data_IF_928265370406
#
_entry.id   IF_928265370406
#
_cell.length_a   1.000
_cell.length_b   1.000
_cell.length_c   1.000
_cell.angle_alpha   90.00
_cell.angle_beta   90.00
_cell.angle_gamma   90.00
#
_symmetry.space_group_name_H-M   'P 1'
#
loop_
_entity.id
_entity.type
_entity.pdbx_description
1 polymer ?
#
# COMPACT_ATOMS: atom_id res chain seq x y z
N UNK A 1 11.01 -72.18 34.96
CA UNK A 1 11.46 -70.83 35.11
C UNK A 1 12.08 -70.36 34.29
N UNK A 2 11.27 -69.60 33.48
CA UNK A 2 12.15 -68.73 32.77
C UNK A 2 12.69 -67.19 32.97
N UNK A 3 13.83 -67.27 32.28
CA UNK A 3 14.50 -66.28 32.76
C UNK A 3 14.18 -64.75 32.47
N UNK A 4 13.72 -63.88 33.21
CA UNK A 4 13.40 -62.48 33.00
C UNK A 4 14.28 -61.64 32.62
N UNK A 5 15.55 -61.86 32.40
CA UNK A 5 16.82 -60.51 31.68
C UNK A 5 16.60 -60.70 30.44
N UNK A 6 15.63 -61.49 29.48
CA UNK A 6 15.78 -61.87 28.47
C UNK A 6 14.72 -61.26 27.15
N UNK A 7 13.87 -60.38 27.70
CA UNK A 7 12.89 -59.82 27.33
C UNK A 7 12.70 -58.18 26.78
N UNK A 8 13.80 -58.03 28.47
CA UNK A 8 14.04 -56.33 28.32
C UNK A 8 14.82 -55.63 27.36
N UNK A 9 16.00 -56.55 26.54
CA UNK A 9 16.49 -55.86 25.49
C UNK A 9 16.25 -55.70 23.66
N UNK A 10 14.81 -56.13 23.98
CA UNK A 10 14.42 -56.23 23.36
C UNK A 10 13.59 -55.15 22.80
N UNK A 11 12.56 -54.26 23.90
CA UNK A 11 12.14 -52.98 23.86
C UNK A 11 13.13 -51.87 24.02
N UNK A 12 14.36 -51.91 24.62
CA UNK A 12 15.33 -50.81 24.30
C UNK A 12 15.59 -50.45 23.15
N UNK A 13 15.78 -51.74 22.10
CA UNK A 13 16.14 -51.46 20.86
C UNK A 13 14.70 -50.98 19.99
N UNK A 14 13.63 -51.11 20.26
CA UNK A 14 12.67 -50.63 19.65
C UNK A 14 12.51 -49.15 19.92
N UNK A 15 12.21 -49.25 21.55
CA UNK A 15 12.42 -47.60 21.53
C UNK A 15 13.51 -46.46 21.04
N UNK A 16 14.84 -46.87 21.47
CA UNK A 16 15.47 -45.99 20.63
C UNK A 16 15.37 -45.95 18.92
N UNK A 17 15.14 -46.90 18.76
CA UNK A 17 14.99 -46.57 17.21
C UNK A 17 13.38 -46.02 16.79
N UNK A 18 12.54 -45.98 17.37
CA UNK A 18 11.88 -45.48 17.20
C UNK A 18 12.08 -43.39 17.42
N UNK A 19 12.40 -43.51 18.36
CA UNK A 19 13.27 -42.04 19.16
C UNK A 19 13.66 -41.52 17.99
N UNK A 20 14.98 -42.43 17.26
CA UNK A 20 15.69 -41.68 16.35
C UNK A 20 14.75 -41.42 14.58
N UNK A 21 13.70 -41.99 14.39
CA UNK A 21 13.06 -41.56 13.64
C UNK A 21 12.21 -40.57 13.63
N UNK A 22 11.20 -40.71 15.01
CA UNK A 22 10.40 -39.28 15.50
C UNK A 22 11.72 -37.73 15.88
N UNK A 23 12.73 -38.14 15.82
CA UNK A 23 13.46 -36.98 16.07
C UNK A 23 13.97 -36.36 14.59
N UNK A 24 14.11 -37.68 13.75
CA UNK A 24 14.49 -36.55 12.25
C UNK A 24 13.26 -36.19 11.45
N UNK A 25 11.99 -36.38 12.20
CA UNK A 25 10.61 -36.10 11.12
C UNK A 25 9.85 -34.89 11.74
N UNK A 26 10.19 -34.93 13.44
CA UNK A 26 9.75 -33.70 14.53
C UNK A 26 9.80 -32.15 13.72
N UNK A 27 11.19 -31.63 13.52
CA UNK A 27 11.27 -30.57 12.62
C UNK A 27 10.61 -30.21 11.65
N UNK A 28 10.59 -30.94 11.14
CA UNK A 28 9.71 -30.91 9.70
C UNK A 28 8.16 -31.11 9.49
N UNK A 29 7.19 -31.42 10.43
CA UNK A 29 6.08 -31.94 10.91
C UNK A 29 5.96 -30.21 11.41
N UNK A 30 6.51 -29.96 12.63
CA UNK A 30 6.56 -28.55 13.23
C UNK A 30 7.19 -27.45 12.15
N UNK A 31 8.13 -27.09 11.21
CA UNK A 31 8.22 -26.14 10.67
C UNK A 31 6.93 -26.15 9.66
N UNK A 32 6.20 -27.24 9.07
CA UNK A 32 4.66 -27.12 8.40
C UNK A 32 3.83 -26.65 9.29
N UNK A 33 3.66 -26.87 10.18
CA UNK A 33 2.68 -26.42 11.25
C UNK A 33 2.78 -25.06 11.67
N UNK A 34 4.38 -24.71 11.90
CA UNK A 34 4.52 -23.16 12.20
C UNK A 34 4.65 -22.30 11.00
N UNK A 35 4.78 -21.98 9.66
CA UNK A 35 4.70 -21.43 8.87
C UNK A 35 4.03 -21.24 8.21
N UNK A 36 2.46 -22.57 8.15
CA UNK A 36 1.70 -22.31 7.13
C UNK A 36 0.59 -21.01 7.60
N UNK A 37 0.52 -20.07 7.16
CA UNK A 37 -0.56 -18.85 7.55
C UNK A 37 -1.84 -19.07 6.65
N UNK A 38 -1.53 -20.18 5.71
CA UNK A 38 -2.93 -20.39 4.68
C UNK A 38 -3.08 -22.28 5.06
N UNK A 39 -3.66 -22.73 5.87
CA UNK A 39 -3.97 -24.24 5.68
C UNK A 39 -4.42 -24.86 4.20
N UNK A 40 -3.86 -25.35 3.25
CA UNK A 40 -4.07 -26.31 2.01
C UNK A 40 -4.45 -27.54 2.55
N UNK A 41 -5.65 -28.50 3.49
CA UNK A 41 -5.88 -29.89 3.74
C UNK A 41 -5.13 -30.61 2.58
N UNK A 42 -5.22 -30.06 1.17
CA UNK A 42 -5.18 -31.19 0.29
C UNK A 42 -3.25 -31.47 0.24
N UNK A 43 -2.91 -30.13 -0.20
CA UNK A 43 -1.38 -30.21 0.02
C UNK A 43 -0.44 -30.70 1.11
N UNK A 44 -1.09 -30.65 2.57
CA UNK A 44 -0.01 -31.08 3.26
C UNK A 44 -0.90 -32.76 3.63
N UNK A 45 -1.96 -32.76 3.47
CA UNK A 45 -2.09 -34.50 2.65
C UNK A 45 -1.18 -35.31 1.95
N UNK A 46 -0.50 -34.57 0.90
CA UNK A 46 -0.08 -34.57 -0.36
C UNK A 46 1.40 -34.97 0.05
N UNK A 47 2.08 -33.87 0.91
CA UNK A 47 2.98 -33.99 1.66
C UNK A 47 3.35 -34.80 2.80
N UNK A 48 2.28 -35.24 3.52
CA UNK A 48 2.77 -36.29 4.65
C UNK A 48 2.53 -37.58 3.99
N UNK A 49 1.54 -38.18 2.99
CA UNK A 49 1.23 -39.10 1.96
C UNK A 49 2.38 -39.84 2.03
N UNK A 50 3.15 -38.53 0.73
CA UNK A 50 4.78 -38.57 0.40
C UNK A 50 5.22 -39.25 1.25
N UNK A 51 5.96 -38.32 2.94
CA UNK A 51 6.68 -38.31 3.80
C UNK A 51 6.33 -39.71 4.42
N UNK A 52 5.02 -40.41 4.73
CA UNK A 52 4.85 -41.38 5.06
C UNK A 52 5.33 -42.69 3.88
N UNK A 53 5.43 -42.10 2.64
CA UNK A 53 5.82 -43.48 1.76
C UNK A 53 7.11 -43.47 1.59
N UNK A 54 8.16 -42.38 1.88
CA UNK A 54 9.11 -42.32 1.96
C UNK A 54 9.88 -43.53 2.90
N UNK A 55 8.88 -42.50 4.38
CA UNK A 55 9.54 -43.50 5.50
C UNK A 55 9.17 -44.92 5.70
N UNK A 56 8.36 -45.20 5.07
CA UNK A 56 7.52 -46.94 4.55
C UNK A 56 8.76 -47.08 3.43
N UNK A 57 9.27 -46.53 2.90
CA UNK A 57 10.32 -47.41 1.77
C UNK A 57 11.65 -47.68 2.61
N UNK A 58 11.89 -46.46 3.17
CA UNK A 58 13.16 -46.57 3.86
C UNK A 58 13.03 -47.62 5.23
N UNK A 59 12.09 -48.16 5.47
CA UNK A 59 11.34 -48.99 6.74
C UNK A 59 11.79 -50.27 5.79
N UNK A 60 10.70 -50.68 4.91
CA UNK A 60 10.98 -51.91 4.05
C UNK A 60 12.02 -51.97 3.62
N UNK A 61 13.30 -50.94 3.03
CA UNK A 61 14.59 -51.49 2.43
C UNK A 61 15.23 -51.92 4.31
N UNK A 62 15.25 -50.95 5.18
CA UNK A 62 15.54 -51.70 6.25
C UNK A 62 14.92 -52.85 6.50
N UNK A 63 14.21 -53.36 6.68
CA UNK A 63 13.50 -55.06 6.85
C UNK A 63 13.70 -56.19 6.22
N UNK A 64 13.66 -55.34 5.01
CA UNK A 64 13.15 -56.94 4.13
C UNK A 64 14.06 -56.77 2.80
N UNK A 65 15.27 -55.82 2.72
CA UNK A 65 16.56 -56.08 1.95
C UNK A 65 17.62 -57.43 1.90
N UNK A 66 17.17 -57.96 1.24
CA UNK A 66 18.65 -59.42 1.26
C UNK A 66 19.20 -59.11 1.40
N UNK A 67 20.33 -58.08 0.60
CA UNK A 67 21.59 -57.63 0.62
C UNK A 67 22.25 -56.36 0.75
N UNK A 68 23.14 -56.59 1.02
CA UNK A 68 23.66 -55.10 1.40
C UNK A 68 24.08 -54.25 0.24
N UNK A 69 23.65 -54.86 -1.27
CA UNK A 69 23.65 -54.01 -2.16
C UNK A 69 22.43 -53.62 -2.31
N UNK A 70 21.32 -54.42 -2.35
CA UNK A 70 19.69 -54.04 -2.24
C UNK A 70 19.64 -52.73 -1.44
N UNK A 71 19.84 -53.13 -0.07
CA UNK A 71 19.81 -51.48 0.65
C UNK A 71 20.55 -50.21 0.16
N UNK A 72 21.61 -50.58 0.09
CA UNK A 72 22.18 -49.53 -0.66
C UNK A 72 22.00 -48.82 -1.85
N UNK A 73 21.29 -49.47 -3.00
CA UNK A 73 20.26 -49.26 -3.96
C UNK A 73 19.68 -48.77 -3.53
N UNK A 74 18.44 -48.88 -2.81
CA UNK A 74 17.34 -48.62 -2.35
C UNK A 74 17.56 -47.12 -1.61
N UNK A 75 18.71 -47.15 -0.63
CA UNK A 75 18.82 -45.51 -0.37
C UNK A 75 18.88 -44.66 -1.03
N UNK A 76 20.12 -44.95 -1.87
CA UNK A 76 20.43 -44.30 -2.92
C UNK A 76 19.02 -43.86 -3.53
N UNK A 77 18.25 -44.23 -4.39
CA UNK A 77 16.94 -44.41 -4.85
C UNK A 77 16.31 -43.49 -4.14
N UNK A 78 15.55 -43.45 -2.48
CA UNK A 78 15.01 -42.91 -1.72
C UNK A 78 15.56 -41.26 -1.96
N UNK A 79 17.07 -41.15 -1.92
CA UNK A 79 17.70 -40.50 -1.24
C UNK A 79 17.62 -39.07 -2.50
N UNK A 80 17.95 -39.97 -3.78
CA UNK A 80 17.79 -39.04 -5.17
C UNK A 80 16.26 -38.81 -5.66
N UNK A 81 15.27 -39.22 -4.87
CA UNK A 81 13.79 -38.92 -5.18
C UNK A 81 13.75 -37.88 -4.00
N UNK A 82 13.97 -37.62 -2.94
CA UNK A 82 13.48 -37.04 -1.79
C UNK A 82 14.51 -35.58 -2.33
N UNK A 83 16.11 -35.95 -3.14
CA UNK A 83 16.87 -34.39 -3.41
C UNK A 83 15.75 -33.95 -4.53
N UNK A 84 15.65 -34.70 -6.03
CA UNK A 84 14.14 -34.40 -7.00
C UNK A 84 13.01 -33.40 -6.59
N UNK A 85 12.71 -33.64 -5.44
CA UNK A 85 11.67 -33.12 -4.96
C UNK A 85 11.80 -31.56 -3.87
N UNK A 86 12.95 -31.69 -3.22
CA UNK A 86 13.47 -30.59 -2.61
C UNK A 86 14.06 -29.38 -3.44
N UNK A 87 14.26 -29.81 -4.83
CA UNK A 87 14.74 -28.95 -5.88
C UNK A 87 13.62 -28.83 -6.52
N UNK A 88 12.36 -29.34 -6.68
CA UNK A 88 11.37 -28.75 -7.40
C UNK A 88 10.57 -27.99 -6.52
N UNK A 89 10.27 -28.01 -5.25
CA UNK A 89 9.53 -27.21 -3.95
C UNK A 89 10.29 -26.14 -4.12
N UNK A 90 11.20 -25.97 -4.30
CA UNK A 90 12.48 -24.63 -4.34
C UNK A 90 12.23 -23.77 -5.52
N UNK A 91 12.15 -24.51 -6.57
CA UNK A 91 12.14 -24.16 -7.73
C UNK A 91 10.62 -23.43 -7.92
N UNK A 92 9.79 -23.91 -7.48
CA UNK A 92 8.07 -23.68 -7.11
C UNK A 92 8.00 -21.87 -6.23
N UNK A 93 8.60 -21.89 -5.15
CA UNK A 93 9.12 -21.06 -4.52
C UNK A 93 9.77 -20.26 -5.12
N UNK A 94 10.93 -20.20 -5.85
CA UNK A 94 11.57 -19.61 -6.67
C UNK A 94 10.59 -18.60 -7.58
N UNK A 95 9.98 -19.67 -8.46
CA UNK A 95 8.78 -18.87 -9.63
C UNK A 95 7.93 -18.22 -8.61
N UNK A 96 7.09 -18.48 -7.97
CA UNK A 96 6.55 -17.57 -6.74
C UNK A 96 7.27 -15.82 -6.52
N UNK A 97 8.44 -16.44 -6.15
CA UNK A 97 9.66 -15.09 -5.70
C UNK A 97 9.29 -13.80 -7.01
N UNK A 98 9.67 -14.62 -8.02
CA UNK A 98 10.17 -14.11 -9.58
C UNK A 98 8.85 -13.43 -9.55
N UNK A 99 7.54 -13.94 -9.52
CA UNK A 99 6.43 -13.18 -9.91
C UNK A 99 5.89 -12.37 -9.01
N UNK A 100 5.93 -12.42 -7.54
CA UNK A 100 5.67 -11.30 -6.56
C UNK A 100 7.04 -10.21 -7.02
N UNK A 101 8.13 -10.23 -7.14
CA UNK A 101 9.23 -9.29 -7.89
C UNK A 101 8.80 -8.87 -8.86
N UNK A 102 8.40 -9.43 -10.36
CA UNK A 102 7.63 -9.13 -11.46
C UNK A 102 6.63 -7.74 -11.07
N UNK A 103 5.67 -8.37 -10.38
CA UNK A 103 3.97 -7.67 -10.38
C UNK A 103 4.38 -6.26 -9.13
N UNK A 104 5.51 -6.70 -7.91
CA UNK A 104 6.12 -5.68 -7.31
C UNK A 104 6.53 -3.87 -8.06
N UNK A 105 7.81 -4.71 -9.19
CA UNK A 105 8.22 -3.87 -10.02
C UNK A 105 7.27 -3.30 -10.91
N UNK A 106 6.33 -3.74 -11.59
CA UNK A 106 5.27 -3.07 -12.27
C UNK A 106 4.80 -1.97 -11.55
N UNK A 107 4.25 -2.48 -10.15
CA UNK A 107 3.50 -1.42 -9.75
C UNK A 107 4.53 -0.44 -8.83
N UNK A 108 5.56 -1.01 -8.73
CA UNK A 108 6.98 0.05 -8.21
C UNK A 108 6.95 1.55 -9.82
N UNK A 109 7.51 0.58 -10.77
CA UNK A 109 7.03 1.70 -11.83
C UNK A 109 6.25 2.58 -12.02
N UNK A 110 4.57 2.06 -12.26
CA UNK A 110 2.90 2.66 -12.05
C UNK A 110 3.04 3.79 -10.84
N UNK A 111 3.87 3.65 -10.19
CA UNK A 111 3.84 4.51 -8.64
C UNK A 111 4.96 5.46 -9.05
N UNK A 112 5.99 5.23 -9.30
CA UNK A 112 6.92 6.40 -10.11
C UNK A 112 6.57 7.21 -11.14
N UNK A 113 5.88 6.55 -12.23
CA UNK A 113 5.53 7.16 -13.45
C UNK A 113 4.21 8.45 -12.15
N UNK A 114 3.34 7.78 -12.04
CA UNK A 114 2.23 8.66 -11.00
C UNK A 114 2.72 9.74 -10.42
N UNK A 115 4.26 9.62 -9.88
CA UNK A 115 4.68 10.34 -8.96
C UNK A 115 5.78 11.82 -10.04
N UNK A 116 6.23 10.81 -11.15
CA UNK A 116 6.50 11.85 -12.15
C UNK A 116 5.70 12.70 -12.82
N UNK A 117 4.61 12.08 -13.15
CA UNK A 117 3.06 12.72 -13.81
C UNK A 117 2.81 13.78 -12.78
N UNK A 118 2.70 13.90 -11.76
CA UNK A 118 2.32 14.50 -10.31
C UNK A 118 3.15 16.17 -10.45
N UNK A 119 4.90 15.58 -10.59
CA UNK A 119 5.99 16.36 -10.51
C UNK A 119 5.82 17.76 -12.20
N UNK A 120 5.81 16.44 -12.87
CA UNK A 120 5.15 17.40 -14.26
C UNK A 120 4.22 18.41 -14.60
N UNK A 121 3.14 18.23 -13.80
CA UNK A 121 1.72 18.70 -13.81
C UNK A 121 1.97 20.06 -13.05
N UNK A 122 3.38 20.00 -12.45
CA UNK A 122 3.53 21.71 -11.60
C UNK A 122 4.48 22.47 -12.74
N UNK A 123 4.97 21.80 -13.83
CA UNK A 123 6.05 22.01 -15.03
C UNK A 123 5.00 22.02 -16.43
N UNK A 124 3.95 22.68 -16.31
CA UNK A 124 2.99 22.17 -17.76
C UNK A 124 3.18 21.77 -18.91
N UNK A 125 4.16 20.81 -19.00
CA UNK A 125 3.85 20.23 -20.66
C UNK A 125 3.52 18.64 -20.73
N UNK A 126 2.17 18.40 -21.33
CA UNK A 126 1.92 16.94 -21.76
C UNK A 126 2.95 15.65 -21.44
N UNK A 127 2.34 14.84 -20.78
CA UNK A 127 2.95 13.68 -20.64
C UNK A 127 1.61 12.45 -20.77
N UNK A 128 0.17 12.46 -21.61
CA UNK A 128 -0.72 11.75 -21.75
C UNK A 128 -0.73 9.98 -22.17
N UNK A 129 0.39 10.15 -23.00
CA UNK A 129 0.29 9.08 -23.46
C UNK A 129 0.92 7.71 -23.10
N UNK A 130 1.72 7.85 -22.59
CA UNK A 130 2.67 6.13 -22.40
C UNK A 130 2.27 5.58 -21.21
N UNK A 131 1.72 5.96 -20.34
CA UNK A 131 1.21 4.65 -19.25
C UNK A 131 0.08 4.16 -19.26
N UNK A 132 -0.83 4.78 -20.08
CA UNK A 132 -1.60 3.49 -20.90
C UNK A 132 -1.33 2.23 -21.34
N UNK A 133 -0.28 2.14 -22.30
CA UNK A 133 0.32 1.37 -23.05
C UNK A 133 1.23 0.48 -22.76
N UNK A 134 1.68 0.60 -21.39
CA UNK A 134 2.47 -0.31 -20.48
C UNK A 134 1.92 -1.46 -19.69
N UNK A 135 0.46 -1.78 -19.64
CA UNK A 135 -0.53 -2.76 -19.01
C UNK A 135 -0.48 -3.30 -19.49
N UNK A 136 -0.92 -3.35 -20.83
CA UNK A 136 -1.84 -4.00 -22.02
C UNK A 136 -1.22 -5.28 -22.44
N UNK A 137 0.17 -5.78 -22.59
CA UNK A 137 0.59 -6.91 -23.53
C UNK A 137 1.68 -7.17 -21.89
N UNK A 138 1.20 -8.62 -21.22
CA UNK A 138 1.86 -9.73 -21.29
C UNK A 138 1.03 -10.83 -20.46
N UNK A 139 1.00 -11.64 -21.61
CA UNK A 139 0.81 -13.11 -20.98
C UNK A 139 -0.06 -14.20 -20.03
N UNK A 140 -1.21 -15.03 -20.98
CA UNK A 140 -2.17 -16.05 -20.32
C UNK A 140 -1.62 -16.83 -19.54
N UNK A 141 -0.58 -16.67 -18.40
CA UNK A 141 0.12 -17.17 -17.68
C UNK A 141 -0.79 -17.41 -16.18
N UNK A 142 -0.93 -18.52 -15.59
CA UNK A 142 -1.88 -18.74 -14.35
C UNK A 142 -1.00 -17.38 -13.13
N UNK A 143 -1.46 -16.43 -13.20
CA UNK A 143 -1.44 -15.25 -12.32
C UNK A 143 -1.68 -15.38 -10.75
N UNK A 144 -1.02 -15.42 -10.06
CA UNK A 144 -1.27 -15.33 -8.48
C UNK A 144 -2.22 -14.76 -8.01
N UNK A 145 -2.79 -15.21 -6.99
CA UNK A 145 -3.88 -14.11 -6.04
C UNK A 145 -3.37 -12.79 -5.96
N UNK A 146 -1.80 -12.55 -5.55
CA UNK A 146 -1.34 -11.27 -5.46
C UNK A 146 -1.09 -10.48 -6.29
N UNK A 147 -0.48 -11.43 -7.67
CA UNK A 147 -1.02 -10.26 -8.53
C UNK A 147 -2.14 -9.77 -9.06
N UNK A 148 -3.24 -10.73 -8.96
CA UNK A 148 -4.69 -10.33 -9.31
C UNK A 148 -4.84 -9.14 -8.16
N UNK A 149 -4.62 -9.43 -7.19
CA UNK A 149 -4.85 -8.20 -6.29
C UNK A 149 -4.42 -6.52 -6.45
N UNK A 150 -2.39 -7.15 -6.63
CA UNK A 150 -1.85 -6.25 -7.14
C UNK A 150 -2.22 -5.38 -8.30
N UNK A 151 -2.91 -5.89 -9.49
CA UNK A 151 -3.53 -5.26 -11.02
C UNK A 151 -4.70 -4.43 -10.60
N UNK A 152 -5.41 -5.07 -10.07
CA UNK A 152 -6.56 -4.28 -9.40
C UNK A 152 -6.83 -2.97 -8.74
N UNK A 153 -5.69 -2.96 -7.22
CA UNK A 153 -5.70 -1.95 -6.72
C UNK A 153 -4.44 -1.09 -7.62
N UNK A 154 -3.85 -1.58 -8.57
CA UNK A 154 -2.96 -0.40 -8.97
C UNK A 154 -3.66 0.28 -10.08
N UNK A 155 -5.20 -0.47 -10.82
CA UNK A 155 -5.68 0.50 -11.71
C UNK A 155 -6.87 1.13 -10.86
N UNK A 156 -7.19 1.02 -9.45
CA UNK A 156 -8.13 1.78 -8.85
C UNK A 156 -7.17 3.13 -8.31
N UNK A 157 -5.04 3.26 -8.01
CA UNK A 157 -4.33 4.27 -7.92
C UNK A 157 -4.25 5.34 -8.79
N UNK A 158 -4.16 4.35 -10.33
CA UNK A 158 -4.21 5.21 -11.53
C UNK A 158 -5.43 6.12 -11.62
N UNK A 159 -6.34 5.59 -11.24
CA UNK A 159 -8.05 5.92 -11.42
C UNK A 159 -8.08 7.35 -10.53
N UNK A 160 -7.59 6.95 -9.05
CA UNK A 160 -7.59 7.92 -8.14
C UNK A 160 -6.29 9.19 -8.45
N UNK A 161 -5.32 8.84 -9.02
CA UNK A 161 -4.48 9.73 -9.29
C UNK A 161 -5.06 10.60 -10.44
N UNK A 162 -5.81 10.15 -11.13
CA UNK A 162 -6.65 10.63 -12.78
C UNK A 162 -7.49 11.89 -11.90
N UNK A 163 -8.10 11.57 -11.04
CA UNK A 163 -9.52 12.39 -10.12
C UNK A 163 -8.80 13.76 -9.62
N UNK A 164 -7.36 13.34 -8.76
CA UNK A 164 -6.85 14.22 -7.63
C UNK A 164 -6.13 15.01 -8.79
N UNK A 165 -5.59 14.70 -10.31
CA UNK A 165 -5.22 15.93 -11.09
C UNK A 165 -6.13 16.82 -11.70
N UNK A 166 -7.19 16.36 -11.91
CA UNK A 166 -8.40 17.13 -12.31
C UNK A 166 -8.90 17.81 -11.06
N UNK A 167 -9.07 17.44 -9.89
CA UNK A 167 -9.47 18.63 -8.97
C UNK A 167 -8.11 19.68 -8.61
N UNK A 168 -6.76 19.13 -9.15
CA UNK A 168 -5.81 20.06 -8.86
C UNK A 168 -5.91 20.95 -9.96
N UNK A 169 -6.32 20.95 -11.08
CA UNK A 169 -6.72 21.97 -12.15
C UNK A 169 -7.91 22.87 -11.74
N UNK A 170 -8.65 22.35 -11.13
CA UNK A 170 -9.88 22.97 -10.31
C UNK A 170 -9.60 23.86 -9.45
N UNK A 171 -8.54 23.52 -8.58
CA UNK A 171 -7.93 24.83 -7.87
C UNK A 171 -7.57 25.69 -8.31
N UNK A 172 -6.19 25.11 -9.04
CA UNK A 172 -5.47 26.61 -10.11
C UNK A 172 -6.68 27.36 -10.96
N UNK A 173 -7.67 27.12 -11.24
CA UNK A 173 -8.84 27.43 -12.26
C UNK A 173 -9.67 28.02 -10.90
N UNK A 174 -9.76 28.29 -9.58
CA UNK A 174 -10.69 28.85 -8.91
C UNK A 174 -10.21 30.72 -8.91
N UNK A 175 -8.78 30.40 -9.01
CA UNK A 175 -8.40 32.20 -8.98
C UNK A 175 -8.31 32.30 -7.46
N UNK A 176 -7.94 31.75 -6.39
CA UNK A 176 -8.00 32.03 -5.43
C UNK A 176 -7.25 32.90 -4.92
N UNK A 177 -6.13 32.81 -5.78
CA UNK A 177 -5.23 34.09 -5.68
C UNK A 177 -5.48 35.54 -5.75
N UNK A 178 -6.77 35.11 -6.40
CA UNK A 178 -7.27 36.86 -6.67
C UNK A 178 -8.40 37.40 -5.48
N UNK A 179 -9.02 36.32 -4.63
CA UNK A 179 -10.00 36.30 -3.92
C UNK A 179 -9.77 37.54 -3.07
N UNK A 180 -8.36 38.14 -2.60
CA UNK A 180 -8.16 39.21 -1.73
C UNK A 180 -7.82 40.06 -2.61
N UNK A 181 -7.60 40.40 -3.51
CA UNK A 181 -7.25 41.18 -4.48
C UNK A 181 -7.98 42.65 -4.49
N UNK A 182 -6.76 43.89 -3.79
CA UNK A 182 -7.37 44.93 -4.14
C UNK A 182 -8.41 45.25 -4.86
N UNK A 183 -8.57 45.17 -5.87
CA UNK A 183 -10.13 45.71 -6.50
C UNK A 183 -11.34 44.68 -5.95
N UNK A 184 -11.06 43.84 -5.76
CA UNK A 184 -12.12 42.53 -4.83
C UNK A 184 -12.37 43.32 -4.05
N UNK A 185 -11.61 43.85 -3.03
CA UNK A 185 -11.89 44.00 -1.55
C UNK A 185 -12.50 45.62 -1.92
N UNK A 186 -12.75 46.12 -2.46
CA UNK A 186 -13.11 48.09 -2.43
C UNK A 186 -14.55 48.02 -3.09
N UNK A 187 -14.80 46.95 -3.89
CA UNK A 187 -16.42 47.20 -4.55
C UNK A 187 -17.27 45.89 -4.66
N UNK A 188 -18.69 46.03 -4.58
CA UNK A 188 -19.43 45.25 -3.88
C UNK A 188 -19.48 44.12 -4.84
N UNK A 189 -19.79 44.27 -6.11
CA UNK A 189 -19.28 43.19 -7.44
C UNK A 189 -17.83 42.03 -6.93
N UNK A 190 -17.10 43.12 -6.63
CA UNK A 190 -15.54 42.30 -6.05
C UNK A 190 -15.72 41.51 -4.94
N UNK A 191 -16.44 41.90 -4.31
CA UNK A 191 -16.36 41.59 -2.66
C UNK A 191 -17.24 39.94 -2.97
N UNK A 192 -18.64 40.08 -4.26
CA UNK A 192 -19.14 39.41 -4.42
C UNK A 192 -18.56 37.85 -5.27
N UNK A 193 -17.12 38.67 -6.13
CA UNK A 193 -16.73 37.56 -6.85
C UNK A 193 -15.68 37.04 -5.46
N UNK A 194 -15.55 37.69 -4.78
CA UNK A 194 -14.38 37.06 -3.66
C UNK A 194 -15.29 36.05 -2.97
N UNK A 195 -16.34 35.97 -2.60
CA UNK A 195 -17.25 35.39 -2.21
C UNK A 195 -17.25 33.66 -2.86
N UNK A 196 -17.77 33.77 -3.94
CA UNK A 196 -18.08 33.32 -5.01
C UNK A 196 -16.53 32.07 -5.19
N UNK A 197 -15.68 32.59 -5.10
CA UNK A 197 -14.44 32.22 -5.31
C UNK A 197 -13.67 31.47 -4.30
N UNK A 198 -14.14 31.96 -2.79
CA UNK A 198 -14.17 30.70 -1.60
C UNK A 198 -15.24 30.02 -1.18
N UNK A 199 -16.14 30.41 -1.38
CA UNK A 199 -17.10 29.18 -1.49
C UNK A 199 -16.47 27.98 -2.50
N UNK A 200 -16.63 27.89 -3.75
CA UNK A 200 -15.84 27.11 -4.89
C UNK A 200 -14.75 26.17 -4.06
N UNK A 201 -13.83 27.17 -3.26
CA UNK A 201 -12.62 26.16 -2.91
C UNK A 201 -12.93 25.74 -1.55
N UNK A 202 -14.33 26.05 -0.97
CA UNK A 202 -14.46 24.94 0.16
C UNK A 202 -15.04 23.70 -0.13
N UNK A 203 -15.71 24.08 -1.79
CA UNK A 203 -16.16 22.74 -1.75
C UNK A 203 -15.20 21.73 -2.53
N UNK A 204 -14.40 22.22 -2.64
CA UNK A 204 -13.07 21.58 -3.38
C UNK A 204 -12.10 20.94 -2.34
N UNK A 205 -12.15 21.42 -1.70
CA UNK A 205 -11.47 20.81 0.12
C UNK A 205 -12.38 19.52 0.58
N UNK A 206 -13.77 19.94 0.18
CA UNK A 206 -14.40 18.71 1.06
C UNK A 206 -14.24 17.75 -0.11
N UNK A 207 -14.77 17.88 -1.16
CA UNK A 207 -14.77 16.82 -2.58
C UNK A 207 -12.86 16.47 -2.23
N UNK A 208 -12.21 16.82 -1.85
CA UNK A 208 -10.50 16.19 -1.82
C UNK A 208 -10.57 15.16 -0.73
N UNK A 209 -10.97 15.40 0.47
CA UNK A 209 -11.22 14.57 1.21
C UNK A 209 -12.37 13.64 1.51
N UNK A 210 -12.87 13.56 0.41
CA UNK A 210 -13.98 12.20 0.57
C UNK A 210 -13.96 11.94 -0.80
N UNK A 211 -12.95 12.50 -1.94
CA UNK A 211 -11.97 11.33 -2.59
C UNK A 211 -10.98 10.50 -2.22
N UNK A 212 -10.21 10.59 -0.64
CA UNK A 212 -9.44 9.76 -0.27
C UNK A 212 -10.33 9.21 0.63
N UNK A 213 -11.41 9.19 0.99
CA UNK A 213 -12.33 8.05 2.11
C UNK A 213 -12.54 7.21 1.22
N UNK A 214 -13.12 7.68 0.11
CA UNK A 214 -13.80 7.06 -0.93
C UNK A 214 -12.54 6.01 -1.81
N UNK A 215 -11.43 5.96 -1.91
CA UNK A 215 -10.23 5.32 -2.28
C UNK A 215 -9.98 4.13 -1.66
N UNK A 216 -10.22 4.37 -0.01
CA UNK A 216 -9.77 3.26 0.39
C UNK A 216 -11.08 2.22 0.75
N UNK A 217 -12.50 2.90 -0.16
CA UNK A 217 -13.07 1.66 0.43
C UNK A 217 -13.06 1.55 -0.56
N UNK A 218 -13.06 1.92 -2.03
CA UNK A 218 -12.71 1.19 -3.65
C UNK A 218 -11.86 0.01 -2.92
N UNK A 219 -10.52 0.41 -2.86
CA UNK A 219 -9.33 -0.76 -2.23
C UNK A 219 -10.16 -1.84 -1.61
N UNK A 220 -11.13 -1.35 -0.65
CA UNK A 220 -11.63 -2.79 0.51
C UNK A 220 -12.56 -3.52 -0.20
N UNK A 221 -13.35 -3.13 -1.16
CA UNK A 221 -14.65 -3.40 -2.20
C UNK A 221 -14.22 -4.05 -2.88
N UNK A 222 -12.84 -3.81 -3.39
CA UNK A 222 -12.16 -5.03 -4.25
C UNK A 222 -11.78 -5.70 -4.10
N UNK A 223 -10.53 -5.68 -2.99
CA UNK A 223 -9.97 -7.31 -2.34
C UNK A 223 -10.96 -8.00 -1.95
N UNK A 224 -11.98 -7.49 -0.88
CA UNK A 224 -13.09 -8.41 -0.63
C UNK A 224 -13.86 -9.26 -1.48
N UNK A 225 -14.31 -8.39 -2.49
CA UNK A 225 -14.89 -8.92 -3.89
C UNK A 225 -14.02 -9.91 -5.10
N UNK A 226 -12.47 -9.90 -4.49
CA UNK A 226 -11.45 -10.44 -6.02
C UNK A 226 -12.05 -11.88 -5.64
N UNK A 227 -11.66 -12.79 -6.41
CA UNK A 227 -11.56 -14.16 -6.43
C UNK A 227 -10.43 -14.58 -6.58
N UNK A 228 -9.77 -14.89 -5.03
CA UNK A 228 -8.47 -15.15 -4.75
C UNK A 228 -8.85 -15.52 -3.04
N UNK A 229 -7.70 -16.18 -2.76
CA UNK A 229 -8.18 -16.88 -1.20
C UNK A 229 -7.66 -15.95 -0.04
N UNK A 230 -8.89 -16.06 0.76
CA UNK A 230 -8.75 -15.37 1.36
C UNK A 230 -7.68 -15.10 2.55
N UNK A 231 -6.59 -16.23 3.09
CA UNK A 231 -5.64 -15.79 3.28
C UNK A 231 -4.37 -14.60 2.83
N UNK A 232 -4.69 -14.73 1.51
CA UNK A 232 -4.28 -13.64 0.74
C UNK A 232 -4.97 -12.10 0.73
N UNK A 233 -6.01 -12.22 0.55
CA UNK A 233 -6.89 -11.08 0.84
C UNK A 233 -6.44 -10.22 2.21
N UNK A 234 -6.29 -11.37 3.48
CA UNK A 234 -6.06 -10.71 4.55
C UNK A 234 -4.94 -10.12 4.97
N UNK A 235 -3.69 -10.96 4.08
CA UNK A 235 -2.16 -10.22 3.77
C UNK A 235 -2.17 -9.10 3.33
N UNK A 236 -3.09 -8.73 1.98
CA UNK A 236 -3.17 -7.89 1.44
C UNK A 236 -3.44 -6.62 2.08
N UNK A 237 -4.92 -6.64 2.92
CA UNK A 237 -5.65 -5.96 3.32
C UNK A 237 -4.77 -5.20 4.95
N UNK A 238 -3.62 -6.12 5.72
CA UNK A 238 -2.40 -5.71 6.51
C UNK A 238 -1.82 -4.36 5.76
N UNK A 239 -1.20 -4.52 4.74
CA UNK A 239 -0.54 -3.91 4.04
C UNK A 239 -1.44 -1.97 3.61
N UNK A 240 -2.51 -2.32 3.33
CA UNK A 240 -3.47 -1.01 3.21
C UNK A 240 -3.63 -0.40 4.58
N UNK A 241 -3.89 -1.18 5.40
CA UNK A 241 -3.96 -0.41 6.83
C UNK A 241 -3.12 -0.05 7.26
N UNK A 242 -2.04 -0.41 7.27
CA UNK A 242 -0.59 0.33 8.05
C UNK A 242 -0.61 1.25 7.39
N UNK A 243 -0.52 2.02 5.74
CA UNK A 243 -0.67 3.22 5.28
C UNK A 243 -1.84 3.89 5.45
N UNK A 244 -3.20 3.76 5.68
CA UNK A 244 -4.40 4.68 5.52
C UNK A 244 -4.33 5.51 6.83
N UNK A 245 -4.34 5.02 7.70
CA UNK A 245 -3.96 6.05 9.12
C UNK A 245 -2.94 7.00 8.76
N UNK A 246 -1.61 7.31 8.47
CA UNK A 246 -0.95 8.17 7.73
C UNK A 246 -1.82 9.33 6.76
N UNK A 247 -2.10 8.36 5.89
CA UNK A 247 -2.60 9.38 4.92
C UNK A 247 -3.92 10.04 4.90
N UNK A 248 -4.42 9.35 5.62
CA UNK A 248 -5.82 10.12 5.87
C UNK A 248 -5.64 11.33 7.27
N UNK A 249 -4.82 11.04 8.18
CA UNK A 249 -3.78 12.22 9.04
C UNK A 249 -3.65 13.13 8.27
N UNK A 250 -3.43 13.07 7.35
CA UNK A 250 -2.56 13.93 6.57
C UNK A 250 -3.39 14.95 5.88
N UNK A 251 -4.21 14.26 5.18
CA UNK A 251 -5.49 14.72 4.25
C UNK A 251 -6.41 15.53 5.65
N UNK A 252 -6.60 14.90 6.91
CA UNK A 252 -7.65 15.91 7.66
C UNK A 252 -6.81 16.77 8.34
N UNK A 253 -5.58 16.87 8.23
CA UNK A 253 -4.94 18.03 8.54
C UNK A 253 -4.44 19.02 7.26
N UNK A 254 -4.95 18.69 6.44
CA UNK A 254 -4.41 19.64 4.83
C UNK A 254 -6.35 20.10 5.22
N UNK A 255 -6.94 19.35 5.39
CA UNK A 255 -8.37 20.12 5.09
C UNK A 255 -8.97 20.90 6.19
N UNK A 256 -8.28 20.71 7.29
CA UNK A 256 -8.38 21.61 9.16
C UNK A 256 -7.67 22.63 8.47
N UNK A 257 -6.37 22.81 8.05
CA UNK A 257 -5.64 24.10 7.83
C UNK A 257 -6.35 24.85 6.25
N UNK A 258 -6.97 24.08 5.17
CA UNK A 258 -7.15 24.83 4.07
C UNK A 258 -9.06 25.47 3.91
N UNK A 259 -9.35 24.89 5.30
CA UNK A 259 -10.94 25.39 5.68
C UNK A 259 -11.00 26.79 6.63
N UNK A 260 -9.54 26.47 7.53
CA UNK A 260 -9.03 27.60 8.98
C UNK A 260 -8.52 29.04 7.44
N UNK A 261 -7.81 28.79 6.43
CA UNK A 261 -7.29 29.70 5.32
C UNK A 261 -8.85 30.41 5.19
N UNK A 262 -9.69 29.66 4.57
CA UNK A 262 -10.80 30.48 3.78
C UNK A 262 -11.65 30.68 4.88
N UNK A 263 -12.01 30.48 6.12
CA UNK A 263 -12.14 31.24 7.10
C UNK A 263 -11.59 32.92 7.16
N UNK A 264 -10.02 32.79 7.29
CA UNK A 264 -9.67 34.08 7.27
C UNK A 264 -9.68 34.53 6.00
N UNK A 265 -10.12 34.31 4.88
CA UNK A 265 -10.19 35.13 3.96
C UNK A 265 -11.53 35.42 3.72
N UNK A 266 -12.78 34.95 4.39
CA UNK A 266 -14.10 35.22 4.47
C UNK A 266 -14.04 36.34 5.63
N UNK A 267 -13.28 36.72 6.53
CA UNK A 267 -12.95 37.23 7.48
C UNK A 267 -12.56 38.63 7.09
N UNK A 268 -11.84 38.48 6.54
CA UNK A 268 -11.08 39.94 5.24
C UNK A 268 -12.33 40.35 4.40
N UNK A 269 -12.97 39.57 3.62
CA UNK A 269 -14.03 39.91 2.60
C UNK A 269 -15.38 40.54 3.85
N UNK A 270 -15.49 39.93 4.93
CA UNK A 270 -16.45 40.80 5.73
C UNK A 270 -15.84 41.90 5.90
N UNK A 271 -14.74 42.20 6.54
CA UNK A 271 -14.26 43.47 6.70
C UNK A 271 -14.51 44.45 5.96
N UNK A 272 -14.24 44.02 4.47
CA UNK A 272 -14.16 45.03 3.23
C UNK A 272 -15.60 45.41 2.83
N UNK A 273 -16.70 44.67 3.21
CA UNK A 273 -17.88 44.80 2.88
C UNK A 273 -18.58 45.70 4.38
N UNK A 274 -18.09 45.63 5.32
CA UNK A 274 -18.28 46.45 6.51
C UNK A 274 -17.99 47.98 6.03
N UNK A 275 -16.88 48.14 5.57
CA UNK A 275 -16.30 49.04 5.22
C UNK A 275 -16.24 48.96 3.55
N UNK A 276 -17.29 48.80 2.74
CA UNK A 276 -17.64 49.43 1.47
C UNK A 276 -17.58 50.83 2.26
N UNK A 277 -16.79 51.35 0.53
CA UNK A 277 -16.49 52.49 -0.02
C UNK A 277 -15.52 53.53 1.07
N UNK A 278 -15.43 52.87 1.80
CA UNK A 278 -14.54 53.37 3.19
C UNK A 278 -12.81 53.14 2.82
N UNK A 279 -13.11 51.97 2.38
CA UNK A 279 -11.70 51.35 2.09
C UNK A 279 -11.56 51.72 0.32
N UNK A 280 -10.12 51.89 0.27
CA UNK A 280 -10.24 52.46 -1.32
C UNK A 280 -8.09 52.36 -1.57
N UNK A 281 -7.98 52.41 -2.88
CA UNK A 281 -7.05 51.83 -3.60
C UNK A 281 -6.01 52.93 -3.67
N UNK A 282 -4.79 53.49 -3.34
CA UNK A 282 -3.84 54.50 -3.83
C UNK A 282 -2.49 53.78 -4.28
N UNK A 283 -2.46 54.03 -5.19
CA UNK A 283 -1.03 53.49 -5.18
C UNK A 283 -0.60 51.73 -5.70
N UNK A 284 -1.84 51.16 -5.91
CA UNK A 284 -2.09 49.70 -5.83
C UNK A 284 -1.94 49.23 -4.05
N UNK A 285 -2.03 50.12 -3.64
CA UNK A 285 -2.32 49.63 -1.76
C UNK A 285 -3.76 49.93 -1.32
N UNK A 286 -4.31 48.96 -0.47
CA UNK A 286 -5.15 49.08 0.40
C UNK A 286 -4.89 50.06 1.92
N UNK A 287 -6.17 50.68 1.61
CA UNK A 287 -6.14 51.86 2.33
C UNK A 287 -7.42 51.88 3.39
N UNK A 288 -7.43 51.95 4.47
CA UNK A 288 -8.09 51.27 5.52
C UNK A 288 -8.88 52.82 6.55
N UNK A 289 -9.80 52.86 7.14
CA UNK A 289 -10.48 54.14 7.62
C UNK A 289 -9.86 54.23 8.78
N UNK A 290 -9.54 52.95 8.95
CA UNK A 290 -8.85 53.36 10.63
C UNK A 290 -7.75 52.55 10.85
N UNK A 291 -7.20 52.57 12.04
CA UNK A 291 -6.34 52.04 12.87
C UNK A 291 -6.87 50.62 12.95
N UNK A 292 -7.86 49.99 13.65
CA UNK A 292 -8.51 48.76 13.56
C UNK A 292 -8.62 48.29 13.05
N UNK A 293 -9.50 48.60 11.82
CA UNK A 293 -9.74 47.65 10.66
C UNK A 293 -8.30 47.23 9.65
N UNK A 294 -7.19 48.16 9.72
CA UNK A 294 -6.28 47.80 9.12
C UNK A 294 -5.01 46.92 10.10
N UNK A 295 -5.36 46.56 10.95
CA UNK A 295 -5.04 45.77 12.38
C UNK A 295 -5.66 44.26 11.74
N UNK A 296 -6.94 44.04 12.31
CA UNK A 296 -8.01 43.18 11.80
C UNK A 296 -7.22 42.80 10.44
N UNK A 297 -7.19 43.38 9.12
CA UNK A 297 -7.12 42.80 7.95
C UNK A 297 -5.14 41.69 8.08
N UNK A 298 -4.32 42.84 8.67
CA UNK A 298 -3.16 42.37 9.09
C UNK A 298 -3.03 41.10 9.66
N UNK A 299 -3.83 41.11 10.73
CA UNK A 299 -3.81 39.67 11.81
C UNK A 299 -4.38 38.31 10.79
N UNK A 300 -5.21 38.39 9.84
CA UNK A 300 -6.03 37.64 8.98
C UNK A 300 -5.37 37.57 7.81
N UNK A 301 -4.39 38.16 7.23
CA UNK A 301 -3.39 37.99 6.51
C UNK A 301 -1.90 37.45 7.27
N UNK A 302 -1.74 37.48 8.04
CA UNK A 302 -0.96 37.18 8.64
C UNK A 302 -1.10 35.18 8.96
N UNK A 303 -2.07 35.36 9.48
CA UNK A 303 -2.77 33.64 9.93
C UNK A 303 -3.08 33.02 8.34
N UNK A 304 -3.21 33.68 7.00
CA UNK A 304 -3.30 32.76 6.10
C UNK A 304 -2.16 32.33 5.66
N UNK A 305 -0.85 33.77 6.03
CA UNK A 305 0.60 33.11 5.53
C UNK A 305 1.30 31.65 6.20
N UNK A 306 0.64 32.04 7.69
CA UNK A 306 1.48 31.01 8.27
C UNK A 306 0.57 29.96 7.87
N UNK A 307 -0.91 29.65 8.07
CA UNK A 307 -1.40 28.60 7.20
C UNK A 307 -1.10 27.75 6.37
N UNK A 308 -0.73 28.95 4.82
CA UNK A 308 0.13 28.18 3.95
C UNK A 308 1.20 27.40 4.05
N UNK A 309 2.18 28.13 5.03
CA UNK A 309 3.16 27.20 5.13
C UNK A 309 2.85 26.25 6.10
N UNK A 310 2.38 26.11 6.72
CA UNK A 310 1.57 24.91 7.65
C UNK A 310 1.28 23.44 6.60
N UNK A 311 0.24 23.94 5.82
CA UNK A 311 -0.34 23.42 4.78
C UNK A 311 1.08 22.65 3.76
N UNK A 312 2.09 23.56 3.50
CA UNK A 312 3.61 23.12 2.78
C UNK A 312 4.01 22.18 3.37
N UNK A 313 4.15 22.68 4.52
CA UNK A 313 4.92 21.39 5.73
C UNK A 313 4.30 20.12 5.99
N UNK A 314 2.74 20.11 5.59
CA UNK A 314 2.07 18.92 6.02
C UNK A 314 2.23 18.05 4.55
N UNK A 315 2.18 18.63 3.23
CA UNK A 315 2.89 18.06 1.99
C UNK A 315 3.71 16.83 1.94
N UNK A 316 4.94 18.64 2.58
CA UNK A 316 6.32 18.11 2.32
C UNK A 316 6.43 16.62 2.97
N UNK A 317 5.96 16.39 4.56
CA UNK A 317 5.66 15.68 5.29
C UNK A 317 4.94 14.16 4.49
N UNK A 318 3.88 14.26 4.12
CA UNK A 318 3.55 13.26 3.26
C UNK A 318 4.09 12.63 2.32
N UNK A 319 4.89 13.39 1.56
CA UNK A 319 5.64 13.17 0.31
C UNK A 319 7.00 12.72 0.98
N UNK A 320 7.84 12.65 1.90
CA UNK A 320 8.75 11.94 2.45
C UNK A 320 8.31 10.62 3.07
N UNK A 321 7.28 10.86 3.83
CA UNK A 321 7.06 9.37 3.98
C UNK A 321 6.23 8.27 3.21
N UNK A 322 5.70 9.04 1.59
CA UNK A 322 5.70 8.05 0.74
C UNK A 322 7.23 7.53 0.71
N UNK A 323 7.85 8.72 0.20
CA UNK A 323 9.01 7.80 -0.41
C UNK A 323 9.46 6.73 0.68
N UNK A 324 9.43 6.99 1.89
CA UNK A 324 10.56 6.40 2.89
C UNK A 324 9.53 5.29 2.66
N UNK A 325 8.49 4.91 2.65
CA UNK A 325 7.67 3.73 2.35
C UNK A 325 7.45 3.06 1.23
N UNK A 326 7.66 3.70 0.19
CA UNK A 326 8.22 3.34 -1.37
C UNK A 326 9.66 2.44 -1.42
N UNK A 327 10.62 3.08 -0.96
CA UNK A 327 11.73 2.87 0.13
C UNK A 327 11.98 1.11 0.46
N UNK A 328 11.00 1.14 1.75
CA UNK A 328 11.14 -0.31 2.80
C UNK A 328 10.39 -1.27 1.89
N UNK A 329 9.13 -0.67 0.98
CA UNK A 329 8.78 -2.14 -0.48
C UNK A 329 9.62 -2.37 -1.39
N UNK A 330 10.55 -1.33 -1.42
CA UNK A 330 11.64 -2.34 -2.62
C UNK A 330 12.66 -2.82 -2.05
N UNK A 331 12.79 -2.52 -0.45
CA UNK A 331 13.46 -3.52 -0.32
C UNK A 331 13.16 -4.73 0.59
N UNK A 332 11.83 -4.72 0.75
CA UNK A 332 11.34 -5.79 1.45
C UNK A 332 11.15 -7.23 -0.30
N UNK A 333 10.81 -6.21 -1.51
CA UNK A 333 10.83 -6.91 -2.99
C UNK A 333 12.69 -7.48 -3.37
N UNK A 334 13.20 -6.64 -3.22
CA UNK A 334 14.70 -7.60 -3.51
C UNK A 334 15.15 -8.26 -2.12
N UNK A 335 15.07 -8.76 -0.92
CA UNK A 335 14.84 -9.67 0.33
C UNK A 335 14.12 -10.58 -0.29
N UNK A 336 13.22 -11.19 -0.92
CA UNK A 336 12.69 -12.30 -1.21
C UNK A 336 13.39 -12.90 -2.38
#
# INVERSE_FOLDING_TARGET
MSDPTAENGAYEKWGSRALLVLSFSLPFILSSITKSKSFQPAEMVGEMLFYFLLAGGFAYAWTKGNTKLERARLYLTFSLLFLALSVYLNYQKWQEIQSVKHALNEIITVVDNAKQQMELSNSGQSARSQASAAIKDESTGNQTDIQILAKGTARLAEEFGRRMLDLNKRYLSSRIDKALSPANLTSQSGISESRAIVENVLELNAERLAMVLNYYKEIKSFIDSADVLQANKDSYLVGVEDFKPQTLKAYYEMDRVGNAYLQDANDIINLAENNLGKISINNGQLIFPNKESLGSYNFHLQNIITLAEEETAIRTKLAEDSAKQNEKLKKKVNSL
#
